data_IF_390887756188
#
_entry.id   IF_390887756188
#
_cell.length_a   1.000
_cell.length_b   1.000
_cell.length_c   1.000
_cell.angle_alpha   90.00
_cell.angle_beta   90.00
_cell.angle_gamma   90.00
#
_symmetry.space_group_name_H-M   'P 1'
#
loop_
_entity.id
_entity.type
_entity.pdbx_description
1 polymer ?
#
# COMPACT_ATOMS: atom_id res chain seq x y z
N UNK A 1 15.50 44.96 -12.05
CA UNK A 1 15.12 43.32 -11.27
C UNK A 1 16.61 42.74 -12.04
N UNK A 2 17.31 42.84 -11.08
CA UNK A 2 18.39 41.68 -11.52
C UNK A 2 18.29 40.01 -11.09
N UNK A 3 18.13 39.26 -11.83
CA UNK A 3 18.19 37.79 -12.28
C UNK A 3 19.07 36.75 -11.89
N UNK A 4 20.08 36.75 -10.49
CA UNK A 4 20.84 35.75 -10.54
C UNK A 4 20.83 34.18 -11.20
N UNK A 5 22.06 34.11 -11.84
CA UNK A 5 22.75 32.83 -12.39
C UNK A 5 22.32 31.83 -11.96
N UNK A 6 21.79 30.90 -11.77
CA UNK A 6 21.85 29.58 -11.02
C UNK A 6 23.43 29.08 -10.78
N UNK A 7 23.30 28.19 -9.60
CA UNK A 7 24.88 27.69 -9.00
C UNK A 7 25.13 26.67 -10.08
N UNK A 8 26.13 26.86 -10.48
CA UNK A 8 26.95 26.20 -11.11
C UNK A 8 27.82 24.90 -9.82
N UNK A 9 27.04 23.39 -10.32
CA UNK A 9 27.83 22.15 -10.16
C UNK A 9 29.18 22.21 -10.07
N UNK A 10 30.47 22.23 -8.82
CA UNK A 10 31.19 21.77 -8.91
C UNK A 10 32.01 20.32 -9.10
N UNK A 11 32.63 20.41 -10.52
CA UNK A 11 32.80 18.81 -10.99
C UNK A 11 33.73 18.35 -9.98
N UNK A 12 34.05 19.16 -8.55
CA UNK A 12 35.01 18.56 -8.48
C UNK A 12 34.56 17.70 -6.82
N UNK A 13 33.90 17.51 -6.52
CA UNK A 13 32.80 16.42 -4.70
C UNK A 13 33.11 14.61 -5.29
N UNK A 14 33.81 14.79 -6.09
CA UNK A 14 34.13 13.26 -6.33
C UNK A 14 35.42 12.62 -6.16
N UNK A 15 36.14 13.20 -4.66
CA UNK A 15 37.25 12.79 -4.55
C UNK A 15 36.88 11.42 -3.81
N UNK A 16 36.45 10.42 -4.38
CA UNK A 16 36.74 8.88 -3.48
C UNK A 16 37.94 8.64 -3.38
N UNK A 17 38.78 8.72 -2.78
CA UNK A 17 40.12 8.10 -1.71
C UNK A 17 39.98 6.89 -2.57
N UNK A 18 41.02 6.27 -2.56
CA UNK A 18 41.68 4.99 -3.45
C UNK A 18 41.03 4.17 -2.47
N UNK A 19 40.05 3.19 -2.78
CA UNK A 19 39.36 2.41 -2.13
C UNK A 19 40.06 0.86 -2.55
N UNK A 20 40.55 0.30 -0.99
CA UNK A 20 41.88 -0.90 -1.31
C UNK A 20 41.20 -1.55 -2.69
N UNK A 21 41.36 -2.65 -3.56
CA UNK A 21 41.11 -3.12 -4.10
C UNK A 21 40.34 -4.59 -3.43
N UNK A 22 38.77 -4.30 -3.46
CA UNK A 22 38.31 -5.42 -2.89
C UNK A 22 38.22 -6.41 -3.51
N UNK A 23 39.05 -7.66 -2.52
CA UNK A 23 39.21 -9.33 -3.32
C UNK A 23 38.01 -10.03 -4.38
N UNK A 24 38.48 -9.99 -5.29
CA UNK A 24 37.73 -10.15 -6.64
C UNK A 24 36.72 -11.45 -6.05
N UNK A 25 37.21 -12.66 -5.22
CA UNK A 25 35.72 -13.06 -4.69
C UNK A 25 34.72 -12.29 -3.82
N UNK A 26 34.81 -11.58 -3.18
CA UNK A 26 33.73 -10.91 -2.68
C UNK A 26 32.68 -9.99 -3.85
N UNK A 27 33.45 -9.73 -4.62
CA UNK A 27 32.61 -9.13 -5.60
C UNK A 27 31.99 -10.00 -6.39
N UNK A 28 32.33 -11.07 -6.73
CA UNK A 28 31.66 -12.15 -7.16
C UNK A 28 30.58 -12.98 -6.36
N UNK A 29 31.14 -12.88 -4.86
CA UNK A 29 29.89 -12.94 -3.96
C UNK A 29 28.80 -12.27 -3.59
N UNK A 30 28.43 -11.26 -3.84
CA UNK A 30 27.65 -10.03 -4.47
C UNK A 30 26.76 -9.69 -5.93
N UNK A 31 27.77 -10.04 -6.61
CA UNK A 31 27.14 -10.26 -7.93
C UNK A 31 26.36 -11.52 -8.30
N UNK A 32 26.53 -12.79 -7.26
CA UNK A 32 25.70 -14.30 -7.37
C UNK A 32 24.97 -14.01 -6.29
N UNK A 33 24.90 -12.83 -5.49
CA UNK A 33 23.92 -12.70 -4.74
C UNK A 33 22.54 -12.30 -5.36
N UNK A 34 22.83 -11.46 -6.50
CA UNK A 34 21.63 -10.98 -7.51
C UNK A 34 20.68 -10.42 -6.92
N UNK A 35 20.47 -8.75 -6.57
CA UNK A 35 19.28 -8.13 -6.03
C UNK A 35 17.88 -9.15 -5.24
N UNK A 36 18.87 -9.42 -3.90
CA UNK A 36 18.12 -10.02 -3.12
C UNK A 36 17.41 -8.93 -2.00
N UNK A 37 16.60 -8.36 -2.66
CA UNK A 37 15.78 -7.11 -1.18
C UNK A 37 15.90 -7.78 -0.22
N UNK A 38 16.22 -7.28 0.94
CA UNK A 38 16.30 -8.01 2.19
C UNK A 38 14.64 -8.35 3.02
N UNK A 39 14.60 -9.39 2.72
CA UNK A 39 13.27 -10.35 3.14
C UNK A 39 13.27 -9.48 5.23
N UNK A 40 12.44 -8.55 4.71
CA UNK A 40 11.81 -8.55 6.28
C UNK A 40 11.58 -9.74 6.78
N UNK A 41 11.55 -9.98 8.43
CA UNK A 41 12.01 -11.48 8.40
C UNK A 41 9.55 -11.13 9.06
N UNK A 42 9.26 -11.27 8.59
CA UNK A 42 7.50 -11.52 8.88
C UNK A 42 7.64 -12.16 9.82
N UNK A 43 6.85 -11.89 11.09
CA UNK A 43 6.40 -13.05 12.32
C UNK A 43 5.58 -13.70 11.78
N UNK A 44 5.32 -14.81 12.32
CA UNK A 44 4.18 -15.89 12.11
C UNK A 44 2.53 -15.33 12.38
N UNK A 45 2.31 -14.29 12.32
CA UNK A 45 0.89 -13.77 12.37
C UNK A 45 0.46 -13.41 10.92
N UNK A 46 1.46 -13.34 9.71
CA UNK A 46 1.34 -12.60 8.73
C UNK A 46 1.28 -13.75 7.35
N UNK A 47 0.03 -14.66 8.04
CA UNK A 47 0.34 -15.85 6.73
C UNK A 47 -1.26 -15.99 6.19
N UNK A 48 -1.80 -14.68 6.20
CA UNK A 48 -3.50 -14.80 5.40
C UNK A 48 -3.00 -13.59 3.73
N UNK A 49 -2.61 -14.42 2.77
CA UNK A 49 -2.51 -13.89 1.85
C UNK A 49 -3.62 -12.87 1.63
N UNK A 50 -3.45 -11.84 1.21
CA UNK A 50 -4.47 -10.61 0.04
C UNK A 50 -4.89 -11.87 -0.72
N UNK A 51 -6.27 -11.69 -1.30
CA UNK A 51 -6.71 -12.42 -2.22
C UNK A 51 -7.67 -10.95 -2.59
N UNK A 52 -7.48 -11.07 -4.31
CA UNK A 52 -8.59 -10.35 -4.87
C UNK A 52 -9.67 -10.92 -5.49
N UNK A 53 -10.81 -10.70 -5.03
CA UNK A 53 -11.93 -11.25 -5.01
C UNK A 53 -12.67 -10.49 -6.48
N UNK A 54 -13.42 -11.06 -8.03
CA UNK A 54 -13.89 -9.98 -8.68
C UNK A 54 -15.88 -10.70 -8.12
N UNK A 55 -15.91 -9.51 -8.02
CA UNK A 55 -17.78 -9.49 -7.58
C UNK A 55 -18.75 -9.13 -9.16
N UNK A 56 -19.45 -9.67 -9.42
CA UNK A 56 -21.04 -9.15 -10.45
C UNK A 56 -21.61 -8.63 -9.53
N UNK A 57 -22.50 -7.68 -9.65
CA UNK A 57 -23.38 -7.11 -8.90
C UNK A 57 -24.29 -6.31 -10.22
N UNK A 58 -25.58 -5.95 -9.65
CA UNK A 58 -26.67 -5.55 -11.14
C UNK A 58 -25.97 -4.13 -10.71
N UNK A 59 -26.08 -3.13 -12.10
CA UNK A 59 -26.10 -1.49 -11.51
C UNK A 59 -27.22 -1.27 -11.18
N UNK A 60 -28.40 -1.92 -10.66
CA UNK A 60 -29.35 -1.00 -9.96
C UNK A 60 -29.43 -1.57 -8.70
N UNK A 61 -28.45 -2.27 -7.51
CA UNK A 61 -27.64 -2.22 -6.59
C UNK A 61 -26.72 -1.41 -6.25
N UNK A 62 -25.93 -1.01 -7.34
CA UNK A 62 -24.49 -0.14 -7.12
C UNK A 62 -25.31 1.64 -7.00
N UNK A 63 -26.24 1.83 -7.44
CA UNK A 63 -26.99 3.09 -7.38
C UNK A 63 -27.52 3.54 -6.02
N UNK A 64 -28.16 2.27 -5.81
CA UNK A 64 -28.61 1.93 -4.10
C UNK A 64 -27.16 2.25 -3.34
N UNK A 65 -26.41 1.37 -3.33
CA UNK A 65 -25.66 1.78 -2.17
C UNK A 65 -24.95 3.17 -2.16
N UNK A 66 -24.69 3.91 -3.18
CA UNK A 66 -24.59 5.33 -3.72
C UNK A 66 -25.48 6.01 -2.72
N UNK A 67 -27.06 6.24 -2.95
CA UNK A 67 -27.66 6.72 -2.63
C UNK A 67 -28.07 6.63 -0.84
N UNK A 68 -26.81 5.61 0.02
CA UNK A 68 -27.36 5.36 1.06
C UNK A 68 -26.04 5.65 1.62
N UNK A 69 -24.96 6.02 0.71
CA UNK A 69 -23.01 6.62 1.45
C UNK A 69 -23.50 8.10 1.13
N UNK A 70 -24.79 8.97 0.29
CA UNK A 70 -24.36 10.25 0.36
C UNK A 70 -25.36 10.43 1.75
N UNK A 71 -26.31 9.79 2.02
CA UNK A 71 -27.14 10.11 3.18
C UNK A 71 -26.04 10.24 4.87
N UNK A 72 -25.12 9.75 4.71
CA UNK A 72 -24.05 9.40 5.90
C UNK A 72 -23.12 10.88 6.08
N UNK A 73 -23.15 10.90 7.33
CA UNK A 73 -22.10 12.53 7.73
C UNK A 73 -21.31 12.33 7.24
N UNK A 74 -20.95 13.76 6.00
CA UNK A 74 -19.77 14.12 5.87
C UNK A 74 -18.56 14.36 7.02
N UNK A 75 -17.34 14.14 6.72
CA UNK A 75 -16.24 13.95 7.71
C UNK A 75 -16.00 15.75 7.79
N UNK A 76 -16.12 16.52 8.59
CA UNK A 76 -16.46 17.91 8.53
C UNK A 76 -15.28 18.55 8.28
N UNK A 77 -13.77 18.08 8.20
CA UNK A 77 -12.80 18.63 7.40
C UNK A 77 -12.51 18.44 5.76
N UNK A 78 -13.43 17.34 5.47
CA UNK A 78 -12.98 16.89 3.76
C UNK A 78 -14.44 16.59 3.14
N UNK A 79 -13.95 17.30 1.76
CA UNK A 79 -15.44 17.13 0.84
C UNK A 79 -15.76 15.76 0.28
N UNK A 80 -14.98 14.38 0.31
CA UNK A 80 -15.53 13.17 0.36
C UNK A 80 -16.21 12.69 1.15
N UNK A 81 -17.33 11.83 0.22
CA UNK A 81 -17.86 10.87 1.03
C UNK A 81 -17.19 10.36 2.28
N UNK A 82 -17.66 9.85 3.09
CA UNK A 82 -17.19 9.87 4.26
C UNK A 82 -16.77 8.34 4.25
N UNK A 83 -17.42 7.54 2.92
CA UNK A 83 -16.75 5.88 3.09
C UNK A 83 -16.37 5.60 1.37
N UNK A 84 -15.86 4.71 1.23
CA UNK A 84 -15.60 4.50 -0.44
C UNK A 84 -16.58 3.33 -0.42
N UNK A 85 -16.81 2.90 -2.05
CA UNK A 85 -17.87 1.71 -1.89
C UNK A 85 -17.61 0.63 -1.79
N UNK A 86 -15.76 0.31 -1.92
CA UNK A 86 -15.20 -0.98 -1.45
C UNK A 86 -15.28 -0.94 -0.11
N UNK A 87 -15.15 0.34 1.03
CA UNK A 87 -15.17 0.52 2.36
C UNK A 87 -16.75 -0.08 2.93
N UNK A 88 -17.50 0.13 2.23
CA UNK A 88 -18.87 -0.18 2.04
C UNK A 88 -19.35 -1.57 2.10
N UNK A 89 -18.93 -2.50 1.29
CA UNK A 89 -19.05 -3.48 0.81
C UNK A 89 -18.57 -4.51 1.83
N UNK A 90 -17.38 -4.02 1.90
CA UNK A 90 -16.53 -4.96 3.25
C UNK A 90 -16.95 -4.50 4.60
N UNK A 91 -17.64 -3.35 4.95
CA UNK A 91 -18.34 -3.10 6.12
C UNK A 91 -19.47 -4.37 6.31
N UNK A 92 -20.33 -4.24 5.12
CA UNK A 92 -21.53 -4.97 4.69
C UNK A 92 -21.00 -6.24 5.08
N UNK A 93 -20.22 -6.63 4.35
CA UNK A 93 -19.37 -8.57 4.47
C UNK A 93 -19.03 -8.53 6.15
N UNK A 94 -18.39 -8.04 6.67
CA UNK A 94 -18.06 -8.12 8.49
C UNK A 94 -19.23 -8.13 8.68
N UNK A 95 -19.93 -7.42 8.76
CA UNK A 95 -21.64 -6.99 10.08
C UNK A 95 -22.21 -8.19 9.60
N UNK A 96 -22.20 -9.04 8.32
CA UNK A 96 -22.69 -10.16 7.76
C UNK A 96 -22.04 -11.38 8.46
N UNK A 97 -20.52 -11.39 8.68
CA UNK A 97 -19.93 -12.27 8.84
C UNK A 97 -20.34 -12.49 10.97
N UNK A 98 -20.53 -11.42 11.53
CA UNK A 98 -20.68 -11.51 12.49
C UNK A 98 -21.77 -11.83 13.07
N UNK A 99 -23.03 -11.27 12.45
CA UNK A 99 -24.19 -11.64 12.83
C UNK A 99 -24.42 -13.63 12.21
N UNK A 100 -24.19 -13.96 11.28
CA UNK A 100 -23.85 -15.42 11.03
C UNK A 100 -22.95 -16.07 12.43
N UNK A 101 -21.64 -15.76 12.72
CA UNK A 101 -21.05 -16.25 13.72
C UNK A 101 -21.42 -16.57 15.10
N UNK A 102 -22.51 -15.38 15.03
CA UNK A 102 -23.59 -15.41 16.28
C UNK A 102 -24.60 -16.38 16.63
N UNK A 103 -25.14 -16.27 15.18
CA UNK A 103 -26.01 -17.54 14.83
C UNK A 103 -25.91 -18.95 14.53
N UNK A 104 -24.57 -18.79 14.33
CA UNK A 104 -24.62 -20.22 15.03
C UNK A 104 -23.57 -20.89 15.61
N UNK A 105 -23.14 -19.83 16.58
CA UNK A 105 -22.31 -20.02 17.82
C UNK A 105 -20.71 -20.75 17.31
N UNK A 106 -20.33 -20.10 16.06
CA UNK A 106 -19.00 -20.29 15.68
C UNK A 106 -17.80 -18.85 15.85
N UNK A 107 -17.35 -18.90 17.45
CA UNK A 107 -16.15 -18.32 17.34
C UNK A 107 -14.86 -18.29 16.50
#
# INVERSE_FOLDING_TARGET
MAVSAPPKRNKDAASTGAVPAASEKKIESIINRGSSTVAISESPAENDPLKTVTVKLLSSTLKVIDSLREKRPRKPTSPKLGISQVDWITEAIEEKIKREKKHYNVD
#
